data_IF_189791367636
#
_entry.id   IF_189791367636
#
_cell.length_a   1.000
_cell.length_b   1.000
_cell.length_c   1.000
_cell.angle_alpha   90.00
_cell.angle_beta   90.00
_cell.angle_gamma   90.00
#
_symmetry.space_group_name_H-M   'P 1'
#
loop_
_entity.id
_entity.type
_entity.pdbx_description
1 polymer ?
#
# COMPACT_ATOMS: atom_id res chain seq x y z
N UNK A 1 18.25 -7.85 -21.57
CA UNK A 1 17.28 -7.35 -20.21
C UNK A 1 17.65 -5.68 -19.96
N UNK A 2 18.78 -5.63 -19.31
CA UNK A 2 19.46 -4.13 -19.23
C UNK A 2 19.05 -2.86 -20.12
N UNK A 3 19.54 -3.17 -21.13
CA UNK A 3 19.26 -2.05 -22.04
C UNK A 3 18.16 -1.87 -22.70
N UNK A 4 17.21 -2.83 -22.21
CA UNK A 4 15.49 -2.89 -22.47
C UNK A 4 14.98 -1.74 -21.25
N UNK A 5 15.53 -2.65 -20.37
CA UNK A 5 14.90 -1.43 -19.08
C UNK A 5 15.11 -0.06 -18.97
N UNK A 6 16.30 0.49 -19.61
CA UNK A 6 16.97 1.72 -19.52
C UNK A 6 16.42 2.29 -20.81
N UNK A 7 15.50 1.58 -21.85
CA UNK A 7 15.16 1.80 -22.96
C UNK A 7 14.40 3.58 -22.49
N UNK A 8 14.10 4.41 -23.63
CA UNK A 8 13.59 5.93 -23.74
C UNK A 8 12.15 5.67 -23.10
N UNK A 9 11.58 4.32 -23.84
CA UNK A 9 10.20 3.96 -23.51
C UNK A 9 9.80 3.81 -22.18
N UNK A 10 11.00 2.28 -21.54
CA UNK A 10 10.64 1.84 -20.48
C UNK A 10 10.96 3.36 -18.81
N UNK A 11 11.80 3.72 -19.67
CA UNK A 11 12.03 5.02 -18.32
C UNK A 11 11.14 6.01 -18.37
N UNK A 12 10.27 6.36 -19.54
CA UNK A 12 8.88 6.99 -19.56
C UNK A 12 7.55 6.26 -18.94
N UNK A 13 7.90 5.48 -18.82
CA UNK A 13 6.84 4.18 -18.61
C UNK A 13 6.47 4.34 -16.69
N UNK A 14 8.06 4.27 -16.50
CA UNK A 14 8.30 4.35 -15.36
C UNK A 14 7.79 5.30 -14.83
N UNK A 15 8.24 6.60 -14.99
CA UNK A 15 8.06 7.72 -14.83
C UNK A 15 6.34 7.96 -14.10
N UNK A 16 5.56 7.73 -15.65
CA UNK A 16 4.15 7.85 -15.68
C UNK A 16 3.79 7.01 -13.96
N UNK A 17 3.91 5.93 -14.05
CA UNK A 17 3.40 4.61 -13.11
C UNK A 17 3.99 5.51 -11.55
N UNK A 18 5.47 6.36 -11.69
CA UNK A 18 5.18 6.35 -10.04
C UNK A 18 4.53 8.05 -10.22
N UNK A 19 4.47 8.59 -10.98
CA UNK A 19 3.66 10.01 -11.00
C UNK A 19 2.13 9.59 -10.85
N UNK A 20 1.59 8.53 -10.96
CA UNK A 20 0.06 7.91 -11.04
C UNK A 20 -0.08 7.28 -9.37
N UNK A 21 1.08 6.94 -8.89
CA UNK A 21 0.83 6.71 -7.35
C UNK A 21 1.54 7.53 -6.51
N UNK A 22 2.23 8.65 -6.82
CA UNK A 22 2.33 9.69 -6.24
C UNK A 22 0.84 10.70 -5.80
N UNK A 23 0.33 10.92 -7.48
CA UNK A 23 -0.44 11.64 -7.03
C UNK A 23 -1.81 11.09 -6.37
N UNK A 24 -2.08 9.84 -6.22
CA UNK A 24 -2.76 9.03 -5.56
C UNK A 24 -2.64 8.84 -3.81
N UNK A 25 -1.55 9.44 -3.40
CA UNK A 25 -0.76 9.00 -2.20
C UNK A 25 -1.11 10.79 -1.83
N UNK A 26 -0.82 11.72 -2.99
CA UNK A 26 -1.21 13.25 -2.48
C UNK A 26 -2.67 13.49 -2.56
N UNK A 27 -3.40 12.96 -2.62
CA UNK A 27 -5.09 13.03 -2.51
C UNK A 27 -5.00 12.13 -0.99
N UNK A 28 -4.50 11.01 -0.99
CA UNK A 28 -4.26 10.87 0.86
C UNK A 28 -4.05 11.78 1.74
N UNK A 29 -3.08 12.32 1.45
CA UNK A 29 -2.40 13.21 2.65
C UNK A 29 -3.34 14.50 2.98
N UNK A 30 -3.70 14.80 1.27
CA UNK A 30 -4.47 16.27 1.14
C UNK A 30 -6.09 16.06 2.15
N UNK A 31 -6.56 14.41 1.04
CA UNK A 31 -8.55 14.87 2.05
C UNK A 31 -8.73 13.79 3.18
N UNK A 32 -7.37 12.85 3.56
CA UNK A 32 -8.01 11.92 5.00
C UNK A 32 -7.82 12.40 6.16
N UNK A 33 -7.78 12.39 7.16
CA UNK A 33 -7.18 12.72 8.73
C UNK A 33 -5.62 11.80 8.79
N UNK A 34 -5.24 11.55 8.28
CA UNK A 34 -3.59 10.72 8.04
C UNK A 34 -2.64 11.39 7.35
N UNK A 35 -2.06 11.70 8.61
CA UNK A 35 -0.64 12.01 8.22
C UNK A 35 0.15 11.18 7.78
N UNK A 36 0.95 11.59 6.42
CA UNK A 36 1.92 10.83 5.33
C UNK A 36 2.97 11.34 6.29
N UNK A 37 3.97 9.93 6.17
CA UNK A 37 4.83 9.63 7.24
C UNK A 37 5.83 9.09 6.60
N UNK A 38 6.06 8.36 5.42
CA UNK A 38 6.95 7.38 4.56
C UNK A 38 6.44 6.72 3.56
N UNK A 39 7.13 6.94 2.36
CA UNK A 39 6.74 6.00 1.30
C UNK A 39 7.53 5.21 0.87
N UNK A 40 7.21 4.17 0.36
CA UNK A 40 8.47 2.93 0.48
C UNK A 40 7.54 2.80 -1.08
N UNK A 41 8.44 2.81 -2.47
CA UNK A 41 8.14 2.61 -3.81
C UNK A 41 9.98 1.35 -4.31
N UNK A 42 9.26 0.63 -4.70
CA UNK A 42 10.06 -0.59 -5.14
C UNK A 42 9.69 -0.97 -6.80
N UNK A 43 10.76 -1.18 -8.05
CA UNK A 43 10.33 -1.37 -8.84
C UNK A 43 11.67 -2.21 -9.35
N UNK A 44 11.17 -3.64 -10.34
CA UNK A 44 12.12 -4.44 -10.76
C UNK A 44 11.31 -4.85 -11.82
N UNK A 45 12.37 -5.38 -12.84
CA UNK A 45 12.38 -5.34 -14.47
C UNK A 45 13.23 -7.05 -14.21
N UNK A 46 12.26 -8.02 -14.90
CA UNK A 46 12.71 -9.11 -14.65
C UNK A 46 12.80 -9.57 -16.14
N UNK A 47 13.32 -10.53 -16.70
CA UNK A 47 13.38 -11.36 -18.28
C UNK A 47 12.71 -12.30 -17.97
N UNK A 48 12.35 -13.28 -18.99
CA UNK A 48 11.30 -14.33 -18.97
C UNK A 48 12.38 -15.63 -18.89
N UNK A 49 12.17 -16.09 -17.39
CA UNK A 49 12.93 -17.59 -16.76
C UNK A 49 12.29 -18.62 -17.52
N UNK A 50 13.38 -19.71 -17.86
CA UNK A 50 12.93 -20.87 -18.48
C UNK A 50 12.09 -21.64 -17.24
N UNK A 51 10.69 -22.49 -18.04
CA UNK A 51 9.87 -23.40 -17.13
C UNK A 51 11.09 -23.85 -16.69
N UNK A 52 11.19 -24.32 -15.08
CA UNK A 52 12.06 -25.51 -14.59
C UNK A 52 11.13 -26.70 -14.61
N UNK A 53 11.88 -27.65 -14.77
CA UNK A 53 11.08 -28.88 -15.19
C UNK A 53 9.80 -29.55 -13.66
N UNK A 54 10.66 -28.56 -12.93
CA UNK A 54 10.05 -29.43 -11.81
C UNK A 54 8.51 -28.53 -10.82
N UNK A 55 8.55 -26.59 -11.41
CA UNK A 55 7.76 -25.50 -11.12
C UNK A 55 7.68 -24.83 -12.20
N UNK A 56 6.64 -24.98 -12.60
CA UNK A 56 5.99 -24.50 -14.32
C UNK A 56 5.39 -22.79 -14.04
N UNK A 57 6.30 -22.16 -12.98
CA UNK A 57 5.93 -20.86 -12.41
C UNK A 57 7.03 -19.72 -13.63
N UNK A 58 7.87 -20.54 -14.17
CA UNK A 58 8.55 -19.60 -15.00
C UNK A 58 7.74 -19.04 -16.47
N UNK A 59 7.47 -17.93 -16.61
CA UNK A 59 6.93 -17.35 -17.87
C UNK A 59 7.73 -17.14 -18.79
N UNK A 60 7.89 -17.93 -19.69
CA UNK A 60 8.91 -17.79 -20.78
C UNK A 60 8.14 -16.71 -21.83
N UNK A 61 6.47 -15.96 -21.76
CA UNK A 61 6.25 -15.27 -22.53
C UNK A 61 6.66 -13.80 -22.95
N UNK A 62 7.82 -13.29 -22.21
CA UNK A 62 7.92 -12.30 -21.97
C UNK A 62 9.38 -11.85 -22.15
N UNK A 63 9.90 -11.15 -23.01
CA UNK A 63 11.28 -10.42 -23.26
C UNK A 63 12.10 -9.74 -22.04
N UNK A 64 10.77 -9.15 -21.20
CA UNK A 64 11.03 -8.44 -19.76
C UNK A 64 9.66 -8.23 -19.28
N UNK A 65 9.51 -8.09 -18.20
CA UNK A 65 8.66 -7.33 -17.73
C UNK A 65 8.90 -6.39 -16.55
N UNK A 66 8.72 -5.21 -16.15
CA UNK A 66 8.87 -4.16 -15.27
C UNK A 66 7.82 -4.04 -14.40
N UNK A 67 7.96 -3.87 -12.93
CA UNK A 67 6.88 -4.37 -12.19
C UNK A 67 7.22 -2.74 -10.99
N UNK A 68 6.32 -2.07 -10.57
CA UNK A 68 5.96 -1.36 -9.66
C UNK A 68 5.16 -1.81 -8.25
N UNK A 69 5.89 -1.45 -6.93
CA UNK A 69 5.10 -1.45 -5.94
C UNK A 69 5.30 0.01 -5.38
N UNK A 70 3.87 -0.03 -4.47
CA UNK A 70 3.99 1.69 -3.61
C UNK A 70 3.14 1.17 -2.76
N UNK A 71 4.09 1.42 -1.45
CA UNK A 71 3.10 1.77 0.14
C UNK A 71 3.99 3.07 0.28
N UNK A 72 2.34 3.52 1.24
CA UNK A 72 2.80 4.86 1.97
C UNK A 72 2.24 4.66 4.12
N UNK A 73 2.56 5.07 4.19
CA UNK A 73 2.60 5.04 6.14
C UNK A 73 2.41 6.60 6.19
N UNK A 74 1.12 6.10 7.36
CA UNK A 74 0.43 7.19 7.72
C UNK A 74 0.50 7.31 9.23
N UNK A 75 1.17 8.37 9.83
CA UNK A 75 0.35 8.41 11.69
C UNK A 75 -1.38 9.00 11.92
N UNK A 76 -1.35 8.61 12.41
CA UNK A 76 -2.75 8.85 13.34
C UNK A 76 -3.36 8.66 15.06
N UNK A 77 -3.87 9.51 15.56
CA UNK A 77 -4.43 9.19 17.03
C UNK A 77 -5.06 7.75 17.41
N UNK A 78 -4.41 7.29 17.94
CA UNK A 78 -5.41 5.99 18.37
C UNK A 78 -6.29 6.23 19.00
N UNK A 79 -6.92 7.46 19.78
CA UNK A 79 -8.43 7.69 20.39
C UNK A 79 -9.39 8.17 19.53
N UNK A 80 -8.73 8.36 18.25
CA UNK A 80 -9.69 9.22 16.84
C UNK A 80 -10.41 7.77 16.47
N UNK A 81 -9.26 6.62 16.08
CA UNK A 81 -9.80 5.75 15.52
C UNK A 81 -11.25 5.76 14.34
N UNK A 82 -12.48 5.28 15.42
CA UNK A 82 -13.64 5.81 14.88
C UNK A 82 -13.97 6.82 13.52
N UNK A 83 -12.80 7.72 14.26
CA UNK A 83 -13.27 9.67 13.52
C UNK A 83 -12.40 9.36 12.35
N UNK A 84 -11.20 8.48 11.92
CA UNK A 84 -10.11 8.43 11.64
C UNK A 84 -10.76 7.56 10.14
N UNK A 85 -11.33 6.41 10.69
CA UNK A 85 -11.63 5.59 9.36
C UNK A 85 -12.88 6.05 8.92
N UNK A 86 -14.22 6.77 9.54
CA UNK A 86 -15.20 7.50 9.27
C UNK A 86 -14.49 8.52 8.41
N UNK A 87 -13.56 9.47 8.66
CA UNK A 87 -12.57 10.34 8.03
C UNK A 87 -12.39 9.66 6.43
N UNK A 88 -11.78 9.05 6.52
CA UNK A 88 -11.20 8.24 5.18
C UNK A 88 -12.38 7.61 4.46
N UNK A 89 -13.58 7.21 4.64
CA UNK A 89 -14.86 6.88 4.15
C UNK A 89 -15.00 8.31 3.65
N UNK A 90 -15.62 9.44 4.16
CA UNK A 90 -15.91 10.58 3.83
C UNK A 90 -15.14 10.87 2.50
N UNK A 91 -13.71 10.92 2.45
CA UNK A 91 -12.70 11.37 1.58
C UNK A 91 -13.23 10.43 0.29
N UNK A 92 -13.39 8.92 0.66
CA UNK A 92 -13.64 8.24 -0.51
C UNK A 92 -14.84 8.22 -1.47
N UNK A 93 -16.22 8.97 -0.64
CA UNK A 93 -17.44 9.27 -1.22
C UNK A 93 -17.51 11.12 -1.60
N UNK A 94 -16.17 11.84 -1.67
CA UNK A 94 -15.88 13.19 -2.30
C UNK A 94 -14.99 12.80 -3.48
N UNK A 95 -14.00 11.95 -3.31
CA UNK A 95 -12.88 11.43 -4.46
C UNK A 95 -13.10 10.20 -5.24
N UNK A 96 -13.90 9.72 -4.87
CA UNK A 96 -13.75 8.37 -5.44
C UNK A 96 -12.71 7.06 -6.01
N UNK A 97 -11.93 6.95 -7.12
CA UNK A 97 -11.61 5.81 -7.08
C UNK A 97 -9.79 6.24 -6.35
N UNK A 98 -9.05 7.41 -6.33
CA UNK A 98 -7.86 7.65 -5.70
C UNK A 98 -8.16 6.83 -4.22
N UNK A 99 -9.58 7.04 -3.61
CA UNK A 99 -9.86 6.35 -1.81
C UNK A 99 -10.66 5.35 -2.42
N UNK A 100 -10.76 4.15 -2.37
CA UNK A 100 -11.55 3.14 -2.50
C UNK A 100 -12.78 2.55 -2.27
N UNK A 101 -12.22 3.50 -0.80
CA UNK A 101 -13.51 3.16 0.80
C UNK A 101 -14.45 4.37 1.04
N UNK A 102 -15.59 3.97 0.73
CA UNK A 102 -16.70 4.71 0.80
C UNK A 102 -17.75 3.96 1.82
N UNK A 103 -19.03 5.13 2.22
CA UNK A 103 -19.81 4.74 3.02
C UNK A 103 -20.69 3.65 2.66
N UNK A 104 -20.69 3.30 1.06
CA UNK A 104 -21.65 2.38 0.13
C UNK A 104 -21.24 0.59 0.56
N UNK A 105 -19.63 0.84 1.40
CA UNK A 105 -18.71 -0.55 1.69
C UNK A 105 -19.12 -1.05 2.65
N UNK A 106 -20.11 -2.02 2.72
CA UNK A 106 -20.61 -2.38 4.56
C UNK A 106 -19.77 -2.46 5.36
N UNK A 107 -18.90 -3.07 4.69
CA UNK A 107 -18.35 -3.87 5.99
C UNK A 107 -16.84 -2.59 6.50
N UNK A 108 -16.89 -1.35 5.98
CA UNK A 108 -15.99 -0.17 6.26
C UNK A 108 -16.30 0.80 7.42
N UNK A 109 -18.28 0.44 7.24
CA UNK A 109 -19.13 0.86 7.96
C UNK A 109 -19.66 0.33 9.28
N UNK A 110 -19.24 -0.99 9.16
CA UNK A 110 -19.03 -2.05 10.80
C UNK A 110 -18.10 -1.47 11.13
N UNK A 111 -16.84 -1.74 10.83
CA UNK A 111 -15.70 -1.20 11.16
C UNK A 111 -15.55 -0.06 11.82
N UNK A 112 -16.06 0.97 11.64
CA UNK A 112 -16.54 2.21 12.18
C UNK A 112 -17.16 1.74 13.35
N UNK A 113 -18.65 1.64 12.99
CA UNK A 113 -19.44 0.97 14.61
C UNK A 113 -18.45 0.33 15.35
N UNK A 114 -18.00 -0.54 15.01
CA UNK A 114 -17.03 -1.32 16.01
C UNK A 114 -16.03 -0.21 17.05
N UNK A 115 -15.16 0.63 16.70
CA UNK A 115 -14.78 1.44 16.69
C UNK A 115 -15.44 2.46 17.82
N UNK A 116 -16.96 2.97 17.12
CA UNK A 116 -17.67 3.65 18.15
C UNK A 116 -18.30 2.66 19.23
N UNK A 117 -18.16 1.07 19.56
CA UNK A 117 -18.41 0.02 20.48
C UNK A 117 -19.77 0.41 20.59
N UNK A 118 -20.87 0.28 19.24
CA UNK A 118 -21.84 -0.52 18.78
C UNK A 118 -21.94 -1.48 18.32
N UNK A 119 -21.17 -2.10 17.63
CA UNK A 119 -21.06 -3.37 17.66
C UNK A 119 -19.80 -4.12 17.94
N UNK A 120 -20.18 -5.92 18.01
CA UNK A 120 -19.19 -6.66 17.62
C UNK A 120 -18.04 -6.57 16.97
N UNK A 121 -17.37 -7.85 16.86
CA UNK A 121 -16.47 -8.05 15.33
C UNK A 121 -16.92 -8.40 14.54
N UNK A 122 -16.41 -7.11 13.43
CA UNK A 122 -16.90 -6.93 12.05
C UNK A 122 -17.05 -8.28 11.36
N UNK A 123 -16.33 -8.83 11.38
CA UNK A 123 -16.36 -10.21 10.78
C UNK A 123 -16.62 -11.87 11.51
N UNK A 124 -17.54 -11.58 12.61
CA UNK A 124 -18.49 -12.64 13.58
C UNK A 124 -17.50 -12.19 14.55
N UNK A 125 -17.50 -13.11 15.58
CA UNK A 125 -17.75 -13.53 17.55
C UNK A 125 -16.54 -13.88 16.84
N UNK A 126 -15.52 -13.21 18.05
CA UNK A 126 -13.76 -14.36 17.60
C UNK A 126 -13.19 -13.94 17.18
N UNK A 127 -13.05 -12.96 15.79
CA UNK A 127 -12.51 -12.80 15.09
C UNK A 127 -11.57 -11.57 15.03
N UNK A 128 -11.92 -10.81 16.50
CA UNK A 128 -10.78 -9.62 17.15
C UNK A 128 -11.22 -8.43 16.43
N UNK A 129 -10.43 -7.60 16.55
CA UNK A 129 -10.38 -6.23 16.48
C UNK A 129 -9.87 -5.81 14.94
N UNK A 130 -10.86 -5.34 14.14
CA UNK A 130 -10.22 -5.06 12.75
C UNK A 130 -9.00 -4.55 11.88
N UNK A 131 -8.61 -4.62 11.39
CA UNK A 131 -6.82 -4.35 10.85
C UNK A 131 -6.76 -3.76 9.29
N UNK A 132 -7.81 -4.23 9.17
CA UNK A 132 -7.80 -3.53 7.56
C UNK A 132 -9.19 -2.98 6.60
N UNK A 133 -9.04 -2.81 5.71
CA UNK A 133 -10.09 -2.73 4.49
C UNK A 133 -9.29 -3.14 3.41
N UNK A 134 -10.18 -3.81 2.84
CA UNK A 134 -9.50 -4.51 1.40
C UNK A 134 -10.43 -4.53 0.20
N UNK A 135 -10.41 -4.07 -0.94
CA UNK A 135 -11.33 -3.83 -1.90
C UNK A 135 -10.46 -5.19 -3.38
N UNK A 136 -10.75 -6.02 -3.94
CA UNK A 136 -10.12 -6.63 -4.72
C UNK A 136 -9.66 -5.86 -6.15
N UNK A 137 -8.16 -6.10 -6.17
CA UNK A 137 -7.85 -5.23 -7.54
C UNK A 137 -7.76 -3.84 -7.46
N UNK A 138 -8.17 -3.67 -5.60
CA UNK A 138 -7.30 -1.82 -5.35
C UNK A 138 -7.02 -1.76 -4.09
N UNK A 139 -6.64 -0.17 -3.80
CA UNK A 139 -5.80 -0.29 -2.87
C UNK A 139 -5.96 -1.15 -1.45
N UNK A 140 -5.40 -1.73 -0.52
CA UNK A 140 -5.33 -2.03 0.55
C UNK A 140 -4.91 -1.03 2.02
N UNK A 141 -5.85 -0.47 2.39
CA UNK A 141 -5.80 0.31 3.45
C UNK A 141 -5.26 -0.85 5.38
N UNK A 142 -4.53 -0.64 5.66
CA UNK A 142 -4.00 -1.55 6.95
C UNK A 142 -3.86 -0.73 8.58
N UNK A 143 -4.01 -1.42 9.24
CA UNK A 143 -3.65 -0.27 10.26
C UNK A 143 -2.84 -1.21 11.86
N UNK A 144 -2.50 -0.60 12.71
CA UNK A 144 -2.11 -0.78 13.86
C UNK A 144 -3.25 -1.27 14.93
N UNK A 145 -3.58 -1.99 15.74
CA UNK A 145 -4.49 -2.80 16.46
C UNK A 145 -3.89 -1.65 17.62
N UNK A 146 -5.56 -1.04 18.30
CA UNK A 146 -5.42 -0.27 19.43
C UNK A 146 -6.14 -0.28 20.55
N UNK A 147 -6.71 -2.04 20.85
CA UNK A 147 -7.80 -2.23 21.99
C UNK A 147 -6.88 -3.57 22.20
N UNK A 148 -6.30 -4.03 21.39
CA UNK A 148 -5.23 -5.50 22.01
C UNK A 148 -4.40 -4.24 23.23
N UNK A 149 -3.41 -3.87 23.49
CA UNK A 149 -2.88 -2.95 23.93
C UNK A 149 -1.05 -3.83 23.50
N UNK A 150 -0.15 -4.14 24.44
CA UNK A 150 1.30 -4.49 24.22
C UNK A 150 0.92 -5.91 23.14
N UNK A 151 0.37 -6.32 23.56
CA UNK A 151 -0.07 -7.59 22.15
C UNK A 151 -0.66 -7.89 21.13
N UNK A 152 -1.34 -6.77 20.80
CA UNK A 152 -1.85 -6.21 19.52
C UNK A 152 -0.96 -6.32 18.15
N UNK A 153 -1.08 -6.79 17.06
CA UNK A 153 -0.76 -6.50 15.76
C UNK A 153 -0.58 -5.39 15.31
N UNK A 154 0.99 -5.17 14.76
CA UNK A 154 1.20 -3.87 14.62
C UNK A 154 1.44 -3.69 12.53
N UNK A 155 1.47 -2.46 12.19
CA UNK A 155 2.30 -3.28 11.02
C UNK A 155 3.96 -3.04 10.59
N UNK A 156 4.07 -3.37 10.12
CA UNK A 156 6.09 -4.21 10.59
C UNK A 156 7.02 -2.88 9.85
N UNK A 157 7.63 -2.51 10.10
CA UNK A 157 8.99 -1.61 9.36
C UNK A 157 8.78 -2.41 7.79
N UNK A 158 8.57 -1.77 6.49
CA UNK A 158 9.08 -1.64 5.43
C UNK A 158 10.56 -2.62 5.14
N UNK A 159 10.47 -4.04 4.51
CA UNK A 159 11.84 -4.79 4.28
C UNK A 159 12.95 -3.98 3.87
N UNK A 160 13.84 -4.38 4.73
CA UNK A 160 15.45 -3.25 3.65
C UNK A 160 15.58 -3.44 2.16
N UNK A 161 15.41 -2.76 1.86
CA UNK A 161 15.77 -2.13 0.06
C UNK A 161 16.77 -3.41 0.12
N UNK A 162 16.24 -4.01 -1.13
CA UNK A 162 17.34 -4.93 -2.16
C UNK A 162 18.20 -3.77 -2.39
N UNK A 163 19.84 -4.48 -3.18
CA UNK A 163 20.49 -3.72 -3.71
C UNK A 163 19.95 -3.09 -4.66
N UNK A 164 20.41 -1.78 -4.73
CA UNK A 164 19.89 -0.86 -5.36
C UNK A 164 20.79 -0.59 -6.70
N UNK A 165 20.07 -1.52 -8.15
CA UNK A 165 20.84 -1.98 -9.09
C UNK A 165 20.10 -1.18 -10.45
N UNK A 166 19.85 0.47 -10.78
CA UNK A 166 19.27 0.71 -11.82
C UNK A 166 19.77 0.14 -12.93
N UNK A 167 19.13 -0.14 -14.29
CA UNK A 167 17.89 0.79 -14.44
C UNK A 167 16.86 -0.21 -14.14
N UNK A 168 17.72 -1.90 -13.58
CA UNK A 168 16.91 -3.36 -13.48
C UNK A 168 15.94 -3.39 -11.85
N UNK A 169 16.78 -2.78 -10.56
CA UNK A 169 15.90 -2.46 -9.75
C UNK A 169 16.12 -1.08 -8.99
N UNK A 170 14.99 -0.77 -8.84
CA UNK A 170 14.79 0.48 -7.57
C UNK A 170 13.96 0.25 -6.51
N UNK A 171 14.79 1.22 -5.18
CA UNK A 171 13.71 1.13 -4.34
C UNK A 171 14.32 2.44 -3.60
N UNK A 172 13.02 2.54 -3.45
CA UNK A 172 13.37 4.42 -2.36
C UNK A 172 12.55 4.18 -1.20
N UNK A 173 13.14 4.83 -0.58
CA UNK A 173 12.04 5.47 0.89
C UNK A 173 11.71 6.52 1.12
N UNK A 174 11.37 7.32 1.44
CA UNK A 174 11.07 8.41 1.30
C UNK A 174 10.52 9.11 2.63
N UNK A 175 10.80 9.90 3.64
CA UNK A 175 12.21 10.25 4.02
C UNK A 175 13.19 9.15 3.98
N UNK A 176 14.66 9.30 3.66
CA UNK A 176 14.96 8.16 3.82
C UNK A 176 15.27 7.97 5.46
N UNK A 177 15.30 8.70 6.32
CA UNK A 177 15.39 8.33 7.46
C UNK A 177 14.19 8.50 8.10
N UNK A 178 13.03 8.13 7.92
CA UNK A 178 12.08 7.76 8.32
C UNK A 178 11.14 6.96 8.60
N UNK A 179 10.98 5.59 9.30
CA UNK A 179 10.30 4.33 10.40
C UNK A 179 9.15 4.00 10.69
N UNK A 180 8.33 3.46 10.58
CA UNK A 180 7.35 2.83 11.18
C UNK A 180 7.25 3.49 12.93
N UNK A 181 7.89 2.73 13.20
CA UNK A 181 8.12 3.20 14.56
C UNK A 181 8.82 4.68 15.11
N UNK A 182 8.96 5.49 14.35
CA UNK A 182 8.86 6.65 14.15
C UNK A 182 7.77 7.37 14.43
N UNK A 183 6.94 6.69 13.29
CA UNK A 183 5.74 7.27 13.10
C UNK A 183 5.05 7.15 14.30
N UNK A 184 5.02 5.46 15.00
CA UNK A 184 4.40 5.18 15.80
C UNK A 184 4.70 6.38 17.07
N UNK A 185 5.72 6.41 17.37
CA UNK A 185 6.35 7.25 18.33
C UNK A 185 5.62 8.15 18.36
N UNK A 186 5.57 9.23 17.26
CA UNK A 186 5.37 10.21 16.72
C UNK A 186 3.37 10.74 17.48
N UNK A 187 2.65 9.86 16.53
CA UNK A 187 1.14 10.10 15.94
C UNK A 187 0.54 8.96 17.15
N UNK A 188 1.26 7.72 18.01
CA UNK A 188 0.90 7.09 18.45
C UNK A 188 0.34 5.53 17.73
N UNK A 189 -0.28 5.74 16.59
CA UNK A 189 -0.30 4.28 15.54
C UNK A 189 0.27 4.71 14.36
N UNK A 190 -0.06 3.70 13.37
CA UNK A 190 0.22 3.56 12.10
C UNK A 190 -0.73 3.24 11.13
N UNK A 191 -1.17 3.91 9.95
CA UNK A 191 -2.14 2.96 8.91
C UNK A 191 -0.71 3.12 8.05
N UNK A 192 -1.03 1.54 7.04
CA UNK A 192 -0.03 1.70 5.72
C UNK A 192 -1.61 1.62 4.81
N UNK A 193 -1.18 2.34 3.72
CA UNK A 193 -1.66 1.58 2.07
C UNK A 193 -0.54 0.86 1.24
N UNK A 194 -1.78 -0.12 0.48
CA UNK A 194 -0.67 -0.86 -0.54
C UNK A 194 -1.31 -1.02 -1.57
N UNK A 195 -0.71 0.10 -2.40
CA UNK A 195 -1.37 -0.29 -4.05
C UNK A 195 -1.19 -1.44 -4.66
N UNK A 196 -1.76 -1.81 -5.44
CA UNK A 196 -1.40 -3.01 -6.65
C UNK A 196 -0.79 -2.87 -7.37
N UNK A 197 -0.10 -3.87 -7.86
CA UNK A 197 1.13 -4.19 -8.32
C UNK A 197 1.16 -3.61 -9.76
N UNK A 198 1.54 -2.88 -10.05
CA UNK A 198 1.73 -2.13 -11.59
C UNK A 198 2.60 -2.72 -12.40
N UNK A 199 2.28 -3.19 -13.48
CA UNK A 199 3.19 -3.66 -14.52
C UNK A 199 3.23 -2.46 -15.88
N UNK A 200 4.32 -1.47 -15.68
CA UNK A 200 4.24 -0.46 -16.70
C UNK A 200 5.04 -0.62 -17.57
N UNK A 201 5.91 -1.55 -17.89
CA UNK A 201 6.62 -1.78 -19.03
C UNK A 201 6.58 -3.32 -19.52
N UNK A 202 6.06 -3.87 -20.58
CA UNK A 202 5.99 -5.59 -20.83
C UNK A 202 6.46 -5.36 -22.25
N UNK A 203 7.67 -6.59 -22.56
CA UNK A 203 7.69 -6.72 -23.81
C UNK A 203 7.72 -8.00 -24.37
N UNK A 204 6.69 -8.29 -24.85
CA UNK A 204 6.57 -9.95 -25.11
C UNK A 204 7.64 -10.44 -26.13
N UNK A 205 7.55 -12.05 -26.23
CA UNK A 205 8.51 -12.44 -27.10
C UNK A 205 8.33 -12.48 -28.68
#
# INVERSE_FOLDING_TARGET
>A
MRKLAGSPEALKARQEAELASRDVIAVWDAETPLTLGLVVLEDVCVGGSAKELFFPTGSDRYKIKCSMSVAAYFGADPRRMADTIDGVLSAGDRTGPPIPFDHEFHYARTVVDYYRGKTGDPRGPGTGEPTELFSAGTIELSWDQVRSGDTGEVIEEPRSCSPHDPPVRRCLREPASASVAGLRREYGMVFKITMPVTNYFTVWK
#
